data_IF_686924358311
#
_entry.id   IF_686924358311
#
_cell.length_a   1.000
_cell.length_b   1.000
_cell.length_c   1.000
_cell.angle_alpha   90.00
_cell.angle_beta   90.00
_cell.angle_gamma   90.00
#
_symmetry.space_group_name_H-M   'P 1'
#
loop_
_entity.id
_entity.type
_entity.pdbx_description
1 polymer ?
#
# COMPACT_ATOMS: atom_id res chain seq x y z
N UNK A 1 -11.73 3.59 -13.60
CA UNK A 1 -10.21 3.84 -13.01
C UNK A 1 -10.40 3.43 -11.59
N UNK A 2 -10.10 2.80 -10.46
CA UNK A 2 -10.22 2.86 -9.34
C UNK A 2 -9.07 4.21 -8.86
N UNK A 3 -9.25 5.15 -8.12
CA UNK A 3 -8.22 6.29 -7.39
C UNK A 3 -7.92 5.49 -6.00
N UNK A 4 -6.48 5.33 -6.61
CA UNK A 4 -6.14 5.48 -4.92
C UNK A 4 -5.89 6.63 -4.17
N UNK A 5 -6.47 6.75 -2.93
CA UNK A 5 -6.24 7.63 -2.05
C UNK A 5 -5.12 7.70 -1.13
N UNK A 6 -4.60 9.14 -0.84
CA UNK A 6 -3.38 8.73 0.40
C UNK A 6 -3.20 10.60 0.74
N UNK A 7 -2.77 10.80 1.95
CA UNK A 7 -2.21 12.12 2.24
C UNK A 7 -0.36 12.12 2.08
N UNK A 8 -0.48 13.50 1.32
CA UNK A 8 1.27 13.64 1.00
C UNK A 8 2.31 13.44 1.87
N UNK A 9 1.70 14.07 3.06
CA UNK A 9 2.93 14.49 3.99
C UNK A 9 3.26 13.35 4.37
N UNK A 10 2.02 11.61 4.77
CA UNK A 10 2.43 10.54 4.93
C UNK A 10 3.28 9.71 3.71
N UNK A 11 2.80 10.39 2.22
CA UNK A 11 3.81 9.70 1.23
C UNK A 11 5.37 9.89 1.29
N UNK A 12 5.53 11.70 1.93
CA UNK A 12 6.85 12.32 1.96
C UNK A 12 7.21 11.20 3.18
N UNK A 13 6.72 10.70 4.25
CA UNK A 13 7.17 10.32 5.53
C UNK A 13 7.85 9.03 5.33
N UNK A 14 6.70 7.99 4.48
CA UNK A 14 7.13 6.87 4.29
C UNK A 14 8.39 6.67 3.39
N UNK A 15 8.48 7.21 2.31
CA UNK A 15 9.79 7.77 1.23
C UNK A 15 10.62 7.69 2.57
N UNK A 16 10.86 8.65 3.05
CA UNK A 16 12.10 9.05 3.64
C UNK A 16 12.45 7.58 4.95
N UNK A 17 11.08 7.33 5.56
CA UNK A 17 11.85 5.81 6.36
C UNK A 17 11.59 4.30 5.95
N UNK A 18 11.48 4.26 4.62
CA UNK A 18 11.54 3.08 4.23
C UNK A 18 11.83 2.89 3.05
N UNK A 19 12.37 4.30 2.09
CA UNK A 19 12.89 3.90 0.78
C UNK A 19 11.95 3.42 -0.31
N UNK A 20 10.44 4.04 0.15
CA UNK A 20 9.19 3.64 -1.23
C UNK A 20 8.41 4.28 -0.26
N UNK A 21 7.51 5.27 -1.30
CA UNK A 21 6.66 5.86 -1.12
C UNK A 21 5.09 5.11 -1.94
N UNK A 22 4.06 5.85 -1.82
CA UNK A 22 2.73 5.87 -2.31
C UNK A 22 2.62 5.21 -3.80
N UNK A 23 3.15 5.92 -4.26
CA UNK A 23 3.23 5.78 -5.62
C UNK A 23 3.94 4.56 -6.14
N UNK A 24 5.44 4.19 -6.03
CA UNK A 24 5.91 3.03 -6.12
C UNK A 24 5.22 2.02 -5.79
N UNK A 25 4.70 1.73 -4.25
CA UNK A 25 4.07 0.90 -3.82
C UNK A 25 2.72 0.05 -4.62
N UNK A 26 2.15 1.21 -5.55
CA UNK A 26 1.00 0.33 -6.71
C UNK A 26 1.55 0.03 -7.86
N UNK A 27 2.20 -0.42 -7.77
CA UNK A 27 2.95 -1.35 -8.36
C UNK A 27 2.76 -3.09 -7.96
N UNK A 28 2.69 -2.54 -6.79
CA UNK A 28 2.09 -4.05 -6.03
C UNK A 28 1.14 -4.80 -7.03
N UNK A 29 -0.36 -3.75 -7.56
CA UNK A 29 -1.42 -4.48 -7.76
C UNK A 29 -1.18 -4.94 -9.71
N UNK A 30 0.32 -4.53 -10.25
CA UNK A 30 0.45 -5.29 -11.17
C UNK A 30 1.26 -6.74 -10.78
N UNK A 31 1.71 -7.10 -9.53
CA UNK A 31 2.17 -8.62 -8.97
C UNK A 31 1.41 -9.80 -9.16
N UNK A 32 1.64 -10.75 -9.96
CA UNK A 32 0.35 -11.67 -10.26
C UNK A 32 0.67 -12.96 -9.06
N UNK A 33 1.36 -12.63 -7.91
CA UNK A 33 1.73 -13.06 -6.62
C UNK A 33 1.31 -12.41 -5.64
N UNK A 34 0.84 -11.26 -6.18
CA UNK A 34 0.35 -10.07 -4.89
C UNK A 34 -0.77 -11.26 -3.64
N UNK A 35 0.15 -11.12 -2.49
CA UNK A 35 -1.00 -11.84 -1.79
C UNK A 35 -1.64 -10.37 -0.53
N UNK A 36 -2.76 -11.04 -0.58
CA UNK A 36 -3.69 -9.64 0.27
C UNK A 36 -4.34 -10.54 1.19
N UNK A 37 -4.27 -10.28 2.27
CA UNK A 37 -4.25 -10.33 3.86
C UNK A 37 -5.06 -9.53 4.79
N UNK A 38 -6.52 -9.98 4.85
CA UNK A 38 -7.33 -8.76 5.68
C UNK A 38 -6.82 -8.98 7.65
N UNK A 39 -6.33 -7.44 7.63
CA UNK A 39 -6.22 -7.41 8.75
C UNK A 39 -7.30 -7.40 9.91
N UNK A 40 -7.02 -7.83 11.73
CA UNK A 40 -8.06 -8.43 12.13
C UNK A 40 -8.08 -6.70 12.63
N UNK A 41 -9.10 -6.00 12.35
CA UNK A 41 -9.42 -4.32 12.59
C UNK A 41 -11.26 -4.69 13.18
N UNK A 42 -11.40 -4.05 13.96
CA UNK A 42 -13.08 -3.81 14.58
C UNK A 42 -13.18 -2.22 14.01
N UNK A 43 -12.61 -1.11 13.59
CA UNK A 43 -13.07 -0.46 13.28
C UNK A 43 -13.78 -0.42 12.22
N UNK A 44 -12.22 -0.31 11.03
CA UNK A 44 -12.55 -0.55 9.56
C UNK A 44 -11.88 -1.54 8.50
N UNK A 45 -12.18 -1.71 7.42
CA UNK A 45 -11.93 -3.14 6.76
C UNK A 45 -9.92 -2.79 6.80
N UNK A 46 -9.39 -3.04 7.15
CA UNK A 46 -7.54 -3.07 6.34
C UNK A 46 -7.28 -4.01 6.26
N UNK A 47 -6.10 -4.11 5.02
CA UNK A 47 -5.75 -4.92 4.52
C UNK A 47 -3.92 -4.96 4.34
N UNK A 48 -3.11 -5.80 4.60
CA UNK A 48 -1.83 -6.13 4.25
C UNK A 48 -1.40 -6.86 3.01
N UNK A 49 -0.57 -5.99 2.18
CA UNK A 49 -0.45 -6.27 0.97
C UNK A 49 1.02 -6.95 1.20
N UNK A 50 0.84 -8.08 0.54
CA UNK A 50 2.39 -8.72 0.01
C UNK A 50 2.78 -9.20 -1.23
N UNK A 51 4.00 -8.10 -1.68
CA UNK A 51 4.47 -8.36 -3.32
C UNK A 51 5.65 -7.98 -3.36
N UNK A 52 6.19 -8.40 -4.94
CA UNK A 52 7.69 -7.80 -5.37
C UNK A 52 7.39 -6.80 -6.47
N UNK A 53 8.02 -5.48 -6.33
CA UNK A 53 8.05 -4.38 -7.04
C UNK A 53 8.84 -3.84 -7.86
#
# INVERSE_FOLDING_TARGET
MITFEFDETKRQANLLKHGINFFDAQQLWNDPMLLEIPAKTEDEPRFLMIGLI
#
